data_IF_254725244076
#
_entry.id   IF_254725244076
#
_cell.length_a   1.000
_cell.length_b   1.000
_cell.length_c   1.000
_cell.angle_alpha   90.00
_cell.angle_beta   90.00
_cell.angle_gamma   90.00
#
_symmetry.space_group_name_H-M   'P 1'
#
loop_
_entity.id
_entity.type
_entity.pdbx_description
1 polymer ?
#
# COMPACT_ATOMS: atom_id res chain seq x y z
N UNK A 1 28.31 12.12 -21.22
CA UNK A 1 27.61 13.47 -20.38
C UNK A 1 26.43 14.05 -21.01
N UNK A 2 25.27 13.89 -20.19
CA UNK A 2 23.81 14.82 -20.88
C UNK A 2 23.58 15.83 -20.64
N UNK A 3 22.75 16.42 -21.30
CA UNK A 3 22.19 18.03 -21.11
C UNK A 3 21.18 17.66 -20.10
N UNK A 4 20.63 19.32 -19.95
CA UNK A 4 19.03 19.57 -19.10
C UNK A 4 18.06 18.50 -19.75
N UNK A 5 18.22 18.80 -21.20
CA UNK A 5 17.05 17.53 -21.95
C UNK A 5 17.13 16.16 -21.85
N UNK A 6 18.30 15.89 -21.33
CA UNK A 6 18.87 14.69 -21.62
C UNK A 6 19.48 13.86 -22.99
N UNK A 7 19.95 15.37 -24.16
CA UNK A 7 20.56 15.01 -25.36
C UNK A 7 21.99 14.51 -24.93
N UNK A 8 22.30 13.79 -25.37
CA UNK A 8 24.08 13.44 -25.00
C UNK A 8 25.19 14.09 -26.20
N UNK A 9 25.79 15.41 -24.97
CA UNK A 9 26.54 15.78 -25.69
C UNK A 9 28.02 15.37 -25.87
N UNK A 10 28.54 14.48 -24.83
CA UNK A 10 29.73 13.95 -25.50
C UNK A 10 30.21 12.76 -24.53
N UNK A 11 31.06 11.77 -24.50
CA UNK A 11 31.74 11.04 -23.40
C UNK A 11 33.32 11.84 -22.91
N UNK A 12 33.45 12.37 -22.45
CA UNK A 12 34.59 13.57 -21.91
C UNK A 12 35.05 12.69 -20.32
N UNK A 13 36.11 13.48 -20.13
CA UNK A 13 36.49 12.82 -18.92
C UNK A 13 36.10 13.57 -17.62
N UNK A 14 35.87 12.94 -16.18
CA UNK A 14 35.29 13.33 -15.21
C UNK A 14 35.75 15.81 -14.98
N UNK A 15 37.14 15.42 -15.26
CA UNK A 15 37.37 16.57 -15.18
C UNK A 15 36.64 17.77 -16.07
N UNK A 16 36.39 17.13 -17.48
CA UNK A 16 36.31 18.39 -18.13
C UNK A 16 34.77 18.39 -17.71
N UNK A 17 33.54 17.32 -17.60
CA UNK A 17 32.19 17.25 -17.34
C UNK A 17 31.85 18.45 -16.01
N UNK A 18 33.20 18.34 -15.02
CA UNK A 18 32.82 19.40 -14.17
C UNK A 18 32.71 21.11 -14.43
N UNK A 19 33.86 21.53 -15.55
CA UNK A 19 33.93 22.59 -16.32
C UNK A 19 32.90 22.85 -16.88
N UNK A 20 33.05 21.84 -17.74
CA UNK A 20 31.37 21.86 -18.77
C UNK A 20 30.24 22.23 -17.66
N UNK A 21 30.01 21.85 -17.08
CA UNK A 21 28.77 22.13 -15.87
C UNK A 21 28.84 23.49 -15.19
N UNK A 22 30.06 24.15 -14.72
CA UNK A 22 30.31 25.72 -14.54
C UNK A 22 29.90 26.59 -15.72
N UNK A 23 30.54 25.96 -17.12
CA UNK A 23 30.16 26.84 -18.07
C UNK A 23 28.77 27.31 -18.26
N UNK A 24 28.30 26.18 -17.67
CA UNK A 24 26.98 26.06 -18.46
C UNK A 24 26.07 26.64 -16.88
N UNK A 25 26.76 26.97 -15.83
CA UNK A 25 26.33 27.38 -14.30
C UNK A 25 24.96 26.30 -13.60
N UNK A 26 25.32 24.92 -14.41
CA UNK A 26 24.45 23.70 -13.44
C UNK A 26 25.38 23.01 -12.65
N UNK A 27 24.47 22.02 -12.14
CA UNK A 27 25.55 20.97 -11.31
C UNK A 27 25.53 19.67 -12.09
N UNK A 28 26.49 19.14 -11.78
CA UNK A 28 26.88 17.52 -12.54
C UNK A 28 26.58 16.55 -11.20
N UNK A 29 25.07 15.71 -11.88
CA UNK A 29 24.94 14.89 -11.45
C UNK A 29 24.82 13.48 -11.90
N UNK A 30 25.25 12.05 -11.31
CA UNK A 30 25.58 11.07 -11.83
C UNK A 30 24.57 10.72 -11.65
N UNK A 31 24.00 9.67 -12.71
CA UNK A 31 22.51 9.20 -12.93
C UNK A 31 22.80 7.80 -13.30
N UNK A 32 24.18 7.26 -13.64
CA UNK A 32 23.91 5.75 -13.90
C UNK A 32 25.21 5.11 -13.84
N UNK A 33 25.29 5.20 -12.70
CA UNK A 33 27.14 4.88 -12.09
C UNK A 33 27.52 3.53 -12.26
N UNK A 34 26.44 2.70 -12.49
CA UNK A 34 26.92 1.57 -12.86
C UNK A 34 26.80 0.79 -14.52
N UNK A 35 27.37 2.45 -15.17
CA UNK A 35 26.84 1.92 -16.45
C UNK A 35 28.07 2.15 -17.26
N UNK A 36 28.92 1.60 -18.12
CA UNK A 36 29.84 1.42 -18.92
C UNK A 36 29.52 2.41 -20.25
N UNK A 37 30.62 3.61 -20.68
CA UNK A 37 30.80 4.72 -19.54
C UNK A 37 29.63 5.00 -18.62
N UNK A 38 30.05 6.03 -17.09
CA UNK A 38 29.08 6.19 -16.13
C UNK A 38 28.49 7.08 -17.00
N UNK A 39 27.09 7.57 -16.50
CA UNK A 39 26.17 8.28 -17.16
C UNK A 39 25.51 9.72 -16.07
N UNK A 40 26.39 10.72 -16.53
CA UNK A 40 26.13 11.75 -16.04
C UNK A 40 25.11 13.28 -16.47
N UNK A 41 24.08 13.60 -16.36
CA UNK A 41 23.34 15.20 -16.11
C UNK A 41 23.95 16.01 -15.99
N UNK A 42 23.79 17.44 -16.25
CA UNK A 42 24.30 18.67 -16.22
C UNK A 42 22.51 19.04 -15.99
N UNK A 43 22.79 19.59 -14.89
CA UNK A 43 20.81 19.81 -14.07
C UNK A 43 20.72 20.93 -13.07
N UNK A 44 20.03 21.62 -12.48
CA UNK A 44 19.84 22.14 -11.39
C UNK A 44 19.58 21.70 -10.41
N UNK A 45 20.34 21.51 -9.51
CA UNK A 45 20.35 20.24 -8.43
C UNK A 45 19.00 20.51 -7.63
N UNK A 46 18.00 21.89 -6.98
CA UNK A 46 17.22 22.37 -6.65
C UNK A 46 16.31 21.33 -7.75
N UNK A 47 15.75 22.08 -8.59
CA UNK A 47 14.72 21.01 -10.02
C UNK A 47 15.17 20.13 -10.01
N UNK A 48 16.12 19.54 -10.21
CA UNK A 48 16.16 18.14 -9.97
C UNK A 48 15.75 16.68 -8.99
N UNK A 49 15.88 17.41 -7.67
CA UNK A 49 15.38 16.93 -6.36
C UNK A 49 13.96 16.89 -6.15
N UNK A 50 13.38 17.90 -6.42
CA UNK A 50 12.05 18.50 -6.44
C UNK A 50 11.25 16.99 -7.58
N UNK A 51 11.79 17.12 -8.83
CA UNK A 51 11.51 15.71 -9.94
C UNK A 51 11.35 14.97 -9.34
N UNK A 52 12.73 13.73 -8.87
CA UNK A 52 13.12 12.96 -7.96
C UNK A 52 11.72 12.54 -7.42
N UNK A 53 11.58 13.46 -6.34
CA UNK A 53 10.50 13.53 -5.19
C UNK A 53 9.15 13.80 -5.68
N UNK A 54 8.71 14.11 -7.15
CA UNK A 54 7.63 14.09 -7.49
C UNK A 54 7.08 12.82 -8.11
N UNK A 55 8.61 12.42 -8.65
CA UNK A 55 8.18 10.95 -9.60
C UNK A 55 7.54 9.96 -8.37
N UNK A 56 8.71 9.97 -7.38
CA UNK A 56 8.45 9.05 -6.33
C UNK A 56 6.89 8.93 -5.65
N UNK A 57 6.17 10.14 -5.47
CA UNK A 57 5.80 10.55 -4.63
C UNK A 57 3.76 10.24 -5.49
N UNK A 58 3.94 10.60 -6.85
CA UNK A 58 3.32 9.89 -7.46
C UNK A 58 3.41 8.39 -8.38
N UNK A 59 4.90 7.74 -7.94
CA UNK A 59 4.59 6.47 -8.41
C UNK A 59 3.74 5.77 -7.27
N UNK A 60 4.55 6.21 -6.11
CA UNK A 60 3.53 5.62 -4.69
C UNK A 60 2.20 5.90 -4.61
N UNK A 61 1.61 7.06 -4.87
CA UNK A 61 0.54 6.86 -5.76
C UNK A 61 -0.43 6.15 -6.48
N UNK A 62 -0.03 5.50 -7.38
CA UNK A 62 -0.72 4.37 -8.20
C UNK A 62 -0.05 3.46 -7.77
N UNK A 63 0.20 3.30 -6.33
CA UNK A 63 0.28 1.73 -5.32
C UNK A 63 -1.07 2.02 -4.79
N UNK A 64 -1.99 1.77 -4.32
CA UNK A 64 -2.84 1.81 -3.62
C UNK A 64 -2.77 0.43 -2.61
N UNK A 65 -2.17 0.66 -1.13
CA UNK A 65 -1.55 0.27 -0.29
C UNK A 65 -3.12 -0.53 0.15
N UNK A 66 -3.00 -1.43 0.15
CA UNK A 66 -4.85 -1.87 0.55
C UNK A 66 -4.69 -1.84 2.18
N UNK A 67 -5.48 -1.14 2.48
CA UNK A 67 -5.61 -0.74 3.82
C UNK A 67 -6.47 -1.30 4.64
N UNK A 68 -6.05 -1.65 6.10
CA UNK A 68 -7.04 -2.60 6.78
C UNK A 68 -8.39 -1.99 7.02
N UNK A 69 -9.72 -2.21 6.67
CA UNK A 69 -10.79 -1.59 7.19
C UNK A 69 -11.53 -2.87 8.07
N UNK A 70 -11.86 -2.06 9.46
CA UNK A 70 -12.72 -2.86 10.50
C UNK A 70 -14.40 -2.72 9.97
N UNK A 71 -14.55 -4.28 10.37
CA UNK A 71 -16.20 -4.49 10.29
C UNK A 71 -16.09 -4.95 12.12
N UNK A 72 -17.19 -4.56 12.60
CA UNK A 72 -17.39 -4.87 13.94
C UNK A 72 -18.76 -5.61 13.72
N UNK A 73 -19.16 -6.96 14.42
CA UNK A 73 -20.10 -7.49 14.61
C UNK A 73 -20.49 -7.84 15.99
N UNK A 74 -21.95 -7.81 16.39
CA UNK A 74 -22.51 -7.66 17.83
C UNK A 74 -22.75 -9.24 17.83
N UNK A 75 -22.61 -10.20 18.89
CA UNK A 75 -23.25 -11.47 19.00
C UNK A 75 -24.73 -11.70 18.76
N UNK A 76 -25.52 -11.09 19.11
CA UNK A 76 -27.05 -10.87 18.39
C UNK A 76 -27.38 -9.90 17.27
N UNK A 77 -26.12 -9.78 16.54
CA UNK A 77 -26.77 -8.66 15.55
C UNK A 77 -27.88 -8.85 14.52
N UNK A 78 -28.77 -8.68 14.12
CA UNK A 78 -29.80 -8.27 13.38
C UNK A 78 -29.42 -8.81 12.02
N UNK A 79 -30.84 -9.57 11.20
CA UNK A 79 -30.10 -10.10 9.83
C UNK A 79 -29.80 -8.65 8.73
N UNK A 80 -30.70 -8.34 8.91
CA UNK A 80 -30.50 -6.80 8.28
C UNK A 80 -29.40 -5.90 8.24
N UNK A 81 -28.65 -5.64 9.53
CA UNK A 81 -27.48 -5.61 9.75
C UNK A 81 -26.30 -6.06 9.08
N UNK A 82 -26.64 -7.42 9.61
CA UNK A 82 -25.34 -8.29 9.13
C UNK A 82 -24.90 -8.10 7.33
N UNK A 83 -26.16 -8.35 6.73
CA UNK A 83 -26.07 -8.00 5.20
C UNK A 83 -25.76 -6.81 4.71
N UNK A 84 -25.95 -5.83 5.41
CA UNK A 84 -25.34 -4.28 5.38
C UNK A 84 -23.34 -4.16 5.41
N UNK A 85 -23.34 -5.16 6.83
CA UNK A 85 -21.88 -5.30 6.69
C UNK A 85 -21.34 -6.21 5.76
N UNK A 86 -22.08 -6.89 5.19
CA UNK A 86 -21.45 -8.35 4.48
C UNK A 86 -21.31 -7.21 3.17
N UNK A 87 -22.45 -6.57 2.44
CA UNK A 87 -22.19 -5.30 1.14
C UNK A 87 -20.93 -4.26 1.74
N UNK A 88 -20.69 -3.97 2.63
CA UNK A 88 -19.81 -2.76 2.84
C UNK A 88 -18.12 -3.47 2.71
N UNK A 89 -18.39 -4.76 3.68
CA UNK A 89 -17.08 -6.17 3.25
C UNK A 89 -17.07 -6.20 1.85
N UNK A 90 -17.52 -6.47 1.08
CA UNK A 90 -17.62 -6.72 -0.16
C UNK A 90 -17.16 -5.74 -0.85
N UNK A 91 -17.40 -4.27 -1.04
CA UNK A 91 -16.95 -3.32 -1.63
C UNK A 91 -15.30 -2.77 -0.87
N UNK A 92 -15.11 -3.01 -0.22
CA UNK A 92 -13.73 -2.52 0.33
C UNK A 92 -12.88 -3.66 0.27
N UNK A 93 -13.30 -5.49 -0.28
CA UNK A 93 -12.09 -6.28 -0.83
C UNK A 93 -12.37 -5.83 -2.23
N UNK A 94 -13.24 -5.24 -2.83
CA UNK A 94 -13.44 -4.97 -4.55
C UNK A 94 -12.23 -3.70 -4.82
N UNK A 95 -12.01 -3.04 -3.67
CA UNK A 95 -11.22 -1.92 -3.80
C UNK A 95 -10.04 -2.44 -3.14
N UNK A 96 -9.27 -3.69 -3.00
CA UNK A 96 -8.10 -3.90 -2.65
C UNK A 96 -7.83 -3.63 -1.88
N UNK A 97 -8.85 -3.37 -0.26
CA UNK A 97 -8.44 -3.23 1.06
C UNK A 97 -8.66 -4.95 1.70
N UNK A 98 -8.15 -5.22 2.88
CA UNK A 98 -8.36 -6.19 3.43
C UNK A 98 -9.16 -5.85 4.55
N UNK A 99 -10.22 -6.55 4.90
CA UNK A 99 -11.38 -6.70 5.89
C UNK A 99 -10.92 -7.55 7.23
N UNK A 100 -10.88 -6.56 8.64
CA UNK A 100 -10.57 -7.17 9.98
C UNK A 100 -12.15 -7.24 10.37
N UNK A 101 -12.61 -8.41 10.48
CA UNK A 101 -13.83 -8.75 11.52
C UNK A 101 -13.72 -8.53 12.85
N UNK A 102 -14.33 -7.73 13.41
CA UNK A 102 -13.97 -8.19 15.01
C UNK A 102 -15.45 -8.47 15.52
N UNK A 103 -15.50 -9.34 16.70
CA UNK A 103 -17.00 -9.31 17.37
C UNK A 103 -16.59 -9.16 18.95
N UNK A 104 -16.84 -8.39 19.43
CA UNK A 104 -16.39 -8.00 20.89
C UNK A 104 -17.90 -9.04 21.38
N UNK A 105 -17.10 -9.52 22.73
CA UNK A 105 -18.13 -10.81 23.47
C UNK A 105 -18.22 -9.44 25.03
N UNK A 106 -19.89 -9.15 25.22
CA UNK A 106 -19.72 -8.50 26.36
C UNK A 106 -20.27 -9.13 27.45
N UNK A 107 -20.11 -8.91 28.85
CA UNK A 107 -20.28 -9.30 29.82
C UNK A 107 -20.65 -11.14 29.93
N UNK A 108 -21.97 -11.63 29.76
CA UNK A 108 -22.28 -12.68 29.71
C UNK A 108 -22.45 -13.19 28.41
N UNK A 109 -21.98 -13.04 27.18
CA UNK A 109 -21.84 -13.47 26.09
C UNK A 109 -20.40 -13.84 26.07
N UNK A 110 -18.94 -14.11 26.95
CA UNK A 110 -18.08 -14.79 26.80
C UNK A 110 -18.35 -15.95 27.12
N UNK A 111 -19.23 -16.71 27.77
CA UNK A 111 -20.06 -17.71 27.99
C UNK A 111 -19.63 -18.22 26.76
N UNK A 112 -20.15 -17.80 25.37
CA UNK A 112 -21.02 -17.84 24.09
C UNK A 112 -20.03 -18.09 23.12
N UNK A 113 -18.22 -18.32 23.31
CA UNK A 113 -17.61 -18.05 22.40
C UNK A 113 -17.66 -19.27 21.20
N UNK A 114 -17.84 -20.03 21.38
CA UNK A 114 -18.46 -20.99 19.92
C UNK A 114 -19.74 -20.23 19.27
N UNK A 115 -20.51 -19.41 19.53
CA UNK A 115 -21.55 -19.05 18.59
C UNK A 115 -20.62 -17.87 18.21
N UNK A 116 -20.06 -17.12 18.98
CA UNK A 116 -19.25 -15.93 17.80
C UNK A 116 -18.34 -16.50 17.08
N UNK A 117 -17.67 -17.71 17.10
CA UNK A 117 -16.55 -18.04 16.00
C UNK A 117 -17.64 -18.64 15.24
N UNK A 118 -18.88 -19.16 15.18
CA UNK A 118 -19.60 -20.22 14.16
C UNK A 118 -20.23 -18.62 13.45
N UNK A 119 -20.55 -17.48 14.47
CA UNK A 119 -21.16 -16.47 13.44
C UNK A 119 -20.15 -15.45 12.34
N UNK A 120 -18.67 -15.64 12.88
CA UNK A 120 -17.55 -15.45 12.13
C UNK A 120 -17.41 -15.98 10.77
N UNK A 121 -17.38 -17.25 11.22
CA UNK A 121 -17.01 -18.34 10.39
C UNK A 121 -18.05 -18.21 9.18
N UNK A 122 -19.41 -17.99 9.61
CA UNK A 122 -20.68 -17.64 8.54
C UNK A 122 -20.67 -16.33 8.20
N UNK A 123 -20.25 -15.49 8.54
CA UNK A 123 -20.24 -14.36 7.84
C UNK A 123 -19.11 -14.07 6.55
N UNK A 124 -17.53 -15.08 7.27
CA UNK A 124 -16.44 -15.23 6.36
C UNK A 124 -17.09 -15.56 4.75
N UNK A 125 -17.67 -16.86 5.02
CA UNK A 125 -17.93 -17.88 3.50
C UNK A 125 -19.38 -16.79 3.15
N UNK A 126 -20.60 -16.14 3.81
CA UNK A 126 -21.07 -15.41 3.28
C UNK A 126 -20.49 -14.18 2.14
N UNK A 127 -18.85 -13.69 2.88
CA UNK A 127 -18.08 -12.94 1.69
C UNK A 127 -17.95 -13.49 0.12
N UNK A 128 -17.90 -14.85 0.15
CA UNK A 128 -17.46 -15.48 -1.01
C UNK A 128 -16.13 -15.92 -1.52
N UNK A 129 -15.56 -15.87 -2.13
CA UNK A 129 -14.18 -16.48 -2.52
C UNK A 129 -12.89 -15.25 -1.75
N UNK A 130 -13.01 -15.61 -0.81
CA UNK A 130 -12.03 -14.87 -0.10
C UNK A 130 -10.49 -15.29 0.42
N UNK A 131 -9.44 -14.69 0.31
CA UNK A 131 -7.87 -15.32 1.04
C UNK A 131 -7.91 -14.96 2.67
N UNK A 132 -8.31 -15.79 3.60
CA UNK A 132 -8.14 -16.00 4.99
C UNK A 132 -6.64 -15.88 5.33
N UNK A 133 -6.22 -14.10 5.54
CA UNK A 133 -5.14 -13.94 5.93
C UNK A 133 -4.69 -13.92 7.43
N UNK A 134 -5.99 -13.85 8.12
CA UNK A 134 -5.68 -14.39 9.82
C UNK A 134 -6.98 -15.39 10.21
N UNK A 135 -7.06 -16.63 10.01
CA UNK A 135 -7.87 -16.89 10.80
C UNK A 135 -8.85 -16.34 12.24
N UNK A 136 -10.05 -17.04 12.67
CA UNK A 136 -10.98 -16.55 13.41
C UNK A 136 -10.02 -16.73 14.59
N UNK A 137 -9.67 -16.17 15.98
CA UNK A 137 -9.10 -16.20 16.82
C UNK A 137 -9.48 -15.14 17.88
N UNK A 138 -9.88 -15.96 19.40
CA UNK A 138 -10.24 -15.14 20.63
C UNK A 138 -8.69 -14.58 21.55
N UNK A 139 -9.14 -13.40 20.57
CA UNK A 139 -7.98 -12.01 21.32
C UNK A 139 -8.39 -11.66 22.53
N UNK A 140 -8.47 -12.02 23.89
CA UNK A 140 -9.25 -11.20 24.82
C UNK A 140 -10.57 -11.32 25.37
N UNK A 141 -11.42 -10.39 24.66
CA UNK A 141 -13.00 -10.95 24.66
C UNK A 141 -13.44 -9.93 23.29
N UNK A 142 -12.83 -10.08 22.35
CA UNK A 142 -12.86 -10.41 20.71
C UNK A 142 -12.82 -11.67 19.74
N UNK A 143 -13.15 -11.92 19.26
CA UNK A 143 -13.27 -12.99 17.80
C UNK A 143 -12.63 -11.87 16.90
N UNK A 144 -11.46 -12.72 16.20
CA UNK A 144 -10.70 -11.51 15.22
C UNK A 144 -10.21 -12.44 14.08
N UNK A 145 -10.55 -11.88 12.91
CA UNK A 145 -10.11 -12.36 12.25
C UNK A 145 -9.97 -11.38 10.44
N UNK A 146 -8.91 -11.86 9.61
CA UNK A 146 -8.27 -10.72 8.65
C UNK A 146 -8.88 -11.66 7.38
N UNK A 147 -9.28 -11.10 6.37
CA UNK A 147 -9.84 -12.17 5.24
C UNK A 147 -9.38 -10.48 4.36
N UNK A 148 -8.83 -10.83 3.12
CA UNK A 148 -8.32 -10.18 1.41
C UNK A 148 -8.99 -10.57 0.50
N UNK A 149 -8.97 -9.90 -0.36
CA UNK A 149 -9.56 -10.44 -1.83
C UNK A 149 -8.42 -11.91 -2.26
N UNK A 150 -9.54 -12.70 -2.81
CA UNK A 150 -8.28 -13.67 -3.49
C UNK A 150 -7.46 -13.55 -4.93
N UNK A 151 -6.71 -13.11 -4.86
CA UNK A 151 -6.05 -13.10 -6.37
C UNK A 151 -6.35 -14.20 -7.03
#
# INVERSE_FOLDING_TARGET
>A
MLDEKGEQIAVMSRQDALNKAQELGGDLVLIAPKAVPPVAKIVDFKKFLYQEEKKEKDARKGVKKGVVKDINLGLFIGQADLERMERRSKEFLSEGHQVRINLLLRGRENAKRDMAFALVNKFIVSLGEVNISKAPKLEGKIVRAVVAKKK
#
